data_IF_607242301795
#
_entry.id   IF_607242301795
#
_cell.length_a   1.000
_cell.length_b   1.000
_cell.length_c   1.000
_cell.angle_alpha   90.00
_cell.angle_beta   90.00
_cell.angle_gamma   90.00
#
_symmetry.space_group_name_H-M   'P 1'
#
loop_
_entity.id
_entity.type
_entity.pdbx_description
1 polymer ?
#
# COMPACT_ATOMS: atom_id res chain seq x y z
N UNK A 1 -3.55 6.56 12.37
CA UNK A 1 -4.70 6.80 13.54
C UNK A 1 -4.70 5.38 14.62
N UNK A 2 -4.47 4.32 14.31
CA UNK A 2 -4.88 3.30 15.48
C UNK A 2 -3.87 2.84 16.25
N UNK A 3 -2.80 2.84 15.31
CA UNK A 3 -1.21 2.23 15.51
C UNK A 3 -0.42 3.49 16.94
N UNK A 4 -0.74 4.69 16.60
CA UNK A 4 -0.28 5.36 17.36
C UNK A 4 -0.89 5.63 19.07
N UNK A 5 -2.31 4.88 19.14
CA UNK A 5 -3.21 5.50 19.70
C UNK A 5 -2.46 3.97 21.40
N UNK A 6 -1.86 2.83 19.83
CA UNK A 6 -1.66 1.70 20.96
C UNK A 6 -0.06 1.68 21.47
N UNK A 7 0.60 2.83 20.40
CA UNK A 7 1.82 3.07 21.53
C UNK A 7 1.42 4.06 22.46
N UNK A 8 0.60 4.93 23.15
CA UNK A 8 0.41 5.55 23.44
C UNK A 8 -0.29 4.46 24.95
N UNK A 9 -0.62 3.05 24.90
CA UNK A 9 -0.64 2.64 26.41
C UNK A 9 0.71 1.23 26.43
N UNK A 10 1.44 1.64 25.77
CA UNK A 10 2.61 0.82 26.16
C UNK A 10 2.23 -0.97 26.08
N UNK A 11 1.54 -0.96 25.39
CA UNK A 11 1.34 -2.77 25.02
C UNK A 11 2.09 -2.88 23.36
N UNK A 12 3.09 -3.30 23.72
CA UNK A 12 3.71 -4.32 22.37
C UNK A 12 3.28 -4.54 21.47
N UNK A 13 2.40 -6.02 22.07
CA UNK A 13 1.53 -6.82 21.40
C UNK A 13 0.30 -6.22 20.82
N UNK A 14 -0.48 -4.77 20.76
CA UNK A 14 -1.53 -4.53 20.39
C UNK A 14 -1.04 -3.83 19.38
N UNK A 15 0.06 -2.61 19.20
CA UNK A 15 0.92 -2.27 18.09
C UNK A 15 1.31 -2.84 16.97
N UNK A 16 1.88 -4.47 17.29
CA UNK A 16 2.15 -5.17 16.45
C UNK A 16 1.02 -5.60 15.90
N UNK A 17 0.31 -6.30 16.83
CA UNK A 17 -1.08 -6.80 16.24
C UNK A 17 -1.67 -5.79 14.97
N UNK A 18 -1.98 -4.95 15.31
CA UNK A 18 -2.23 -3.46 14.20
C UNK A 18 -1.31 -3.53 13.41
N UNK A 19 -0.52 -3.42 13.07
CA UNK A 19 0.39 -3.10 11.90
C UNK A 19 0.11 -4.83 11.28
N UNK A 20 0.53 -5.58 11.73
CA UNK A 20 0.38 -6.76 10.96
C UNK A 20 -1.03 -6.94 10.06
N UNK A 21 -2.31 -6.23 10.73
CA UNK A 21 -3.09 -6.43 9.93
C UNK A 21 -3.46 -4.84 9.22
N UNK A 22 -2.72 -4.05 9.24
CA UNK A 22 -1.78 -2.78 8.43
C UNK A 22 -1.48 -3.48 6.85
N UNK A 23 -0.80 -4.14 7.20
CA UNK A 23 0.44 -4.87 6.11
C UNK A 23 -0.15 -6.09 5.42
N UNK A 24 -0.91 -6.48 6.02
CA UNK A 24 -2.07 -7.78 5.66
C UNK A 24 -3.36 -7.54 4.70
N UNK A 25 -3.46 -6.28 5.08
CA UNK A 25 -4.87 -5.83 3.89
C UNK A 25 -4.31 -5.08 3.17
N UNK A 26 -3.07 -4.33 3.16
CA UNK A 26 -2.00 -3.64 2.09
C UNK A 26 -1.72 -4.83 0.74
N UNK A 27 -0.99 -6.35 1.55
CA UNK A 27 -0.89 -7.28 0.65
C UNK A 27 -1.92 -7.56 0.00
N UNK A 28 -2.97 -7.84 0.81
CA UNK A 28 -4.33 -8.44 -0.24
C UNK A 28 -5.03 -7.44 -1.40
N UNK A 29 -4.78 -5.67 -1.00
CA UNK A 29 -5.02 -4.94 -2.10
C UNK A 29 -4.30 -5.33 -3.36
N UNK A 30 -2.91 -5.45 -3.01
CA UNK A 30 -1.85 -5.85 -3.70
C UNK A 30 -1.68 -6.74 -4.98
N UNK A 31 -2.25 -7.95 -3.87
CA UNK A 31 -2.19 -8.82 -5.11
C UNK A 31 -4.23 -8.78 -5.55
N UNK A 32 -5.14 -8.36 -5.39
CA UNK A 32 -6.27 -8.11 -5.95
C UNK A 32 -6.03 -7.47 -7.24
N UNK A 33 -4.65 -6.07 -6.86
CA UNK A 33 -4.62 -5.45 -8.08
C UNK A 33 -3.88 -5.85 -9.20
N UNK A 34 -2.89 -6.95 -8.48
CA UNK A 34 -2.35 -7.63 -9.57
C UNK A 34 -3.37 -8.54 -10.40
N UNK A 35 -3.54 -9.10 -9.76
CA UNK A 35 -4.93 -10.45 -10.44
C UNK A 35 -6.08 -9.51 -11.44
N UNK A 36 -6.15 -8.62 -11.39
CA UNK A 36 -7.59 -7.71 -11.95
C UNK A 36 -6.17 -7.00 -13.40
N UNK A 37 -5.24 -7.03 -13.27
CA UNK A 37 -4.18 -6.49 -14.34
C UNK A 37 -3.72 -7.62 -14.72
N UNK A 38 -3.71 -8.84 -14.36
CA UNK A 38 -3.42 -10.29 -15.36
C UNK A 38 -4.44 -10.15 -15.81
N UNK A 39 -5.77 -10.28 -15.51
CA UNK A 39 -6.79 -9.98 -16.42
C UNK A 39 -7.20 -9.55 -16.95
N UNK A 40 -6.86 -8.28 -17.24
CA UNK A 40 -6.92 -6.96 -18.05
C UNK A 40 -5.80 -7.13 -19.38
N UNK A 41 -4.92 -8.22 -19.03
CA UNK A 41 -3.96 -8.26 -20.35
C UNK A 41 -4.24 -9.75 -20.82
N UNK A 42 -4.80 -10.97 -20.28
CA UNK A 42 -5.33 -11.88 -21.06
C UNK A 42 -6.54 -11.52 -22.01
N UNK A 43 -7.35 -10.50 -20.94
CA UNK A 43 -8.70 -10.47 -22.38
C UNK A 43 -8.37 -10.05 -23.80
N UNK A 44 -6.90 -9.64 -23.93
CA UNK A 44 -6.39 -9.15 -25.13
C UNK A 44 -6.42 -7.45 -25.44
N UNK A 45 -6.63 -6.64 -24.42
CA UNK A 45 -6.26 -5.31 -24.62
C UNK A 45 -4.59 -5.36 -24.27
N UNK A 46 -3.77 -5.75 -24.99
CA UNK A 46 -2.57 -5.31 -25.21
C UNK A 46 -2.39 -3.68 -24.99
N UNK A 47 -1.10 -3.19 -24.24
CA UNK A 47 -0.50 -2.31 -24.63
C UNK A 47 0.17 -1.72 -25.94
N UNK A 48 -0.41 -2.46 -27.04
CA UNK A 48 -0.28 -1.62 -28.16
C UNK A 48 -1.54 -1.68 -29.02
N UNK A 49 -2.94 -1.26 -28.28
CA UNK A 49 -3.77 -0.57 -29.19
C UNK A 49 -3.76 0.81 -28.71
N UNK A 50 -3.68 0.95 -27.11
CA UNK A 50 -3.86 2.82 -27.08
C UNK A 50 -2.86 3.37 -25.71
N UNK A 51 -2.06 4.46 -26.36
CA UNK A 51 -1.38 5.05 -25.60
C UNK A 51 -1.51 4.95 -24.10
N UNK A 52 -2.64 5.34 -23.68
CA UNK A 52 -4.10 5.74 -22.37
C UNK A 52 -3.24 4.01 -21.54
N UNK A 53 -3.27 2.77 -22.38
CA UNK A 53 -3.16 1.80 -21.65
C UNK A 53 -1.40 1.38 -21.10
N UNK A 54 -0.65 2.03 -21.72
CA UNK A 54 1.22 1.87 -21.44
C UNK A 54 1.06 2.74 -20.09
N UNK A 55 0.66 4.22 -19.89
CA UNK A 55 0.82 5.40 -19.36
C UNK A 55 0.03 4.50 -18.08
N UNK A 56 -0.93 3.54 -17.79
CA UNK A 56 -1.69 3.09 -17.02
C UNK A 56 -0.59 2.24 -16.26
N UNK A 57 -0.19 1.47 -17.47
CA UNK A 57 0.77 0.01 -16.89
C UNK A 57 1.85 0.35 -15.71
N UNK A 58 2.57 1.74 -16.47
CA UNK A 58 3.65 2.75 -15.99
C UNK A 58 3.19 2.79 -14.80
N UNK A 59 2.03 3.68 -14.34
CA UNK A 59 1.64 4.39 -12.98
C UNK A 59 1.04 3.35 -11.77
N UNK A 60 0.43 2.40 -12.53
CA UNK A 60 0.04 1.41 -11.16
C UNK A 60 0.75 0.12 -11.07
N UNK A 61 1.94 0.08 -12.22
CA UNK A 61 3.26 -0.90 -11.65
C UNK A 61 4.70 0.17 -10.71
N UNK A 62 4.84 1.52 -11.19
CA UNK A 62 5.40 2.18 -10.36
C UNK A 62 4.53 2.06 -8.54
N UNK A 63 3.49 2.62 -8.88
CA UNK A 63 2.89 2.52 -7.55
C UNK A 63 2.45 0.85 -6.79
N UNK A 64 2.45 -0.09 -7.07
CA UNK A 64 2.92 -0.98 -7.25
C UNK A 64 3.95 -1.66 -6.41
N UNK A 65 4.95 -1.39 -7.37
CA UNK A 65 6.62 -1.45 -6.49
C UNK A 65 6.73 -0.24 -5.27
N UNK A 66 6.10 1.19 -5.06
CA UNK A 66 5.89 1.82 -4.26
C UNK A 66 5.57 1.36 -2.86
N UNK A 67 3.91 0.39 -2.69
CA UNK A 67 3.30 -0.33 -1.71
C UNK A 67 4.11 -1.59 -1.42
N UNK A 68 4.91 -2.45 -2.48
CA UNK A 68 5.67 -3.43 -1.72
C UNK A 68 6.78 -3.04 -1.26
N UNK A 69 7.48 -2.06 -1.34
CA UNK A 69 8.66 -1.02 -0.85
C UNK A 69 8.03 -0.59 0.37
N UNK A 70 6.58 -0.15 0.62
CA UNK A 70 6.29 -0.09 1.87
C UNK A 70 6.25 -0.80 2.71
N UNK A 71 5.68 -2.07 2.29
CA UNK A 71 5.06 -3.12 3.23
C UNK A 71 6.78 -3.80 3.72
N UNK A 72 7.61 -3.80 3.17
CA UNK A 72 8.51 -4.34 3.69
C UNK A 72 9.83 -3.33 4.53
N UNK A 73 9.26 -1.95 4.20
CA UNK A 73 9.84 -1.21 5.41
C UNK A 73 8.45 -1.47 7.16
N UNK A 74 7.75 -1.89 6.61
CA UNK A 74 6.71 -2.20 7.50
C UNK A 74 6.93 -3.06 8.63
N UNK A 75 7.29 -4.00 7.29
CA UNK A 75 8.34 -5.88 8.45
C UNK A 75 9.45 -5.21 8.99
N UNK A 76 10.21 -4.69 8.18
CA UNK A 76 11.31 -4.45 9.02
C UNK A 76 11.51 -3.88 10.41
N UNK A 77 10.52 -2.93 10.50
CA UNK A 77 10.34 -1.93 11.81
C UNK A 77 9.63 -2.89 12.51
N UNK A 78 8.24 -3.99 12.26
CA UNK A 78 7.80 -4.56 12.99
C UNK A 78 8.80 -5.39 13.62
N UNK A 79 9.69 -6.04 12.80
CA UNK A 79 10.95 -7.05 13.67
C UNK A 79 11.59 -6.20 14.35
N UNK A 80 11.87 -4.61 14.04
CA UNK A 80 12.59 -4.11 14.67
C UNK A 80 12.38 -3.55 16.31
N UNK A 81 11.26 -3.47 16.14
CA UNK A 81 10.23 -3.00 17.73
C UNK A 81 10.37 -4.30 18.47
N UNK A 82 9.89 -5.53 17.89
CA UNK A 82 9.81 -6.73 18.49
C UNK A 82 11.05 -7.15 19.05
N UNK A 83 12.01 -6.72 18.64
CA UNK A 83 13.55 -7.60 19.48
C UNK A 83 14.43 -6.43 20.15
N UNK A 84 13.98 -4.59 19.59
CA UNK A 84 14.51 -3.47 20.42
C UNK A 84 14.01 -2.46 21.43
N UNK A 85 11.98 -2.96 21.36
CA UNK A 85 11.18 -1.95 22.29
C UNK A 85 10.78 -0.94 21.27
N UNK A 86 10.06 -0.09 21.96
CA UNK A 86 9.52 1.08 21.39
C UNK A 86 10.49 2.06 21.61
N UNK A 87 11.19 2.35 21.03
CA UNK A 87 12.40 3.62 21.31
C UNK A 87 11.54 4.85 20.68
N UNK A 88 12.12 6.08 20.98
CA UNK A 88 11.30 7.35 20.32
C UNK A 88 11.54 7.49 18.95
N UNK A 89 12.99 7.00 18.49
CA UNK A 89 13.51 7.15 16.75
C UNK A 89 12.60 6.24 16.23
N UNK A 90 12.01 4.74 16.61
CA UNK A 90 10.82 3.33 15.89
C UNK A 90 9.60 4.71 15.69
N UNK A 91 9.05 5.18 16.78
CA UNK A 91 7.82 6.07 16.72
C UNK A 91 8.06 7.09 15.69
N UNK A 92 9.14 7.89 15.36
CA UNK A 92 9.36 8.77 14.45
C UNK A 92 8.83 8.12 12.46
N UNK A 93 9.58 7.24 12.75
CA UNK A 93 10.10 6.34 11.49
C UNK A 93 8.79 5.46 11.37
N UNK A 94 7.56 5.29 12.10
CA UNK A 94 6.06 4.61 11.58
C UNK A 94 4.99 5.93 11.69
N UNK A 95 5.30 7.31 12.12
CA UNK A 95 4.89 8.59 11.65
C UNK A 95 5.18 8.98 10.16
N UNK A 96 6.50 8.62 10.05
CA UNK A 96 6.64 9.02 7.94
C UNK A 96 6.26 7.92 7.78
N UNK A 97 6.01 6.36 7.87
CA UNK A 97 5.23 5.48 7.33
C UNK A 97 3.89 5.43 7.02
N UNK A 98 3.20 5.96 8.01
CA UNK A 98 1.83 6.28 8.28
C UNK A 98 1.52 7.09 7.36
N UNK A 99 2.01 8.55 7.46
CA UNK A 99 2.24 9.53 6.04
C UNK A 99 2.16 9.15 4.70
N UNK A 100 3.21 8.34 4.82
CA UNK A 100 3.66 7.76 3.34
C UNK A 100 2.66 6.66 2.71
N UNK A 101 2.16 5.69 3.74
CA UNK A 101 0.78 5.29 3.37
C UNK A 101 -0.56 5.59 3.13
N UNK A 102 -0.74 6.58 3.83
CA UNK A 102 -2.17 7.43 3.18
C UNK A 102 -1.63 8.42 2.05
N UNK A 103 -0.65 8.77 2.44
CA UNK A 103 -0.04 9.37 0.48
C UNK A 103 -0.39 8.73 -0.72
N UNK A 104 -0.02 7.55 -0.59
CA UNK A 104 0.11 6.71 -1.81
C UNK A 104 -1.69 6.29 -1.73
N UNK A 105 -2.53 5.58 -0.51
CA UNK A 105 -3.58 5.74 -0.68
C UNK A 105 -4.91 6.68 -1.19
N UNK A 106 -4.70 8.30 -0.92
CA UNK A 106 -4.91 8.88 -1.80
C UNK A 106 -4.78 8.65 -3.15
N UNK A 107 -3.26 8.92 -3.84
CA UNK A 107 -3.11 8.68 -5.19
C UNK A 107 -3.56 7.32 -5.97
N UNK A 108 -4.17 6.23 -5.37
CA UNK A 108 -4.38 5.30 -5.52
C UNK A 108 -6.60 5.37 -5.66
N UNK A 109 -6.89 6.06 -5.16
CA UNK A 109 -8.19 6.85 -4.99
C UNK A 109 -8.49 7.54 -6.19
N UNK A 110 -7.56 8.51 -6.80
CA UNK A 110 -7.55 9.47 -8.02
C UNK A 110 -7.28 8.40 -9.12
N UNK A 111 -6.61 7.12 -9.08
CA UNK A 111 -6.16 6.70 -10.36
C UNK A 111 -7.45 5.73 -9.99
N UNK A 112 -8.20 5.19 -9.46
CA UNK A 112 -9.11 4.64 -9.57
C UNK A 112 -10.94 5.64 -10.01
N UNK A 113 -10.58 6.59 -9.41
CA UNK A 113 -11.56 7.29 -9.84
C UNK A 113 -11.48 7.76 -11.28
N UNK A 114 -10.49 8.08 -11.53
CA UNK A 114 -10.40 8.94 -13.03
C UNK A 114 -10.31 8.31 -14.15
N UNK A 115 -9.28 6.39 -13.81
CA UNK A 115 -9.47 5.36 -14.48
C UNK A 115 -10.43 4.16 -14.72
N UNK A 116 -10.86 4.04 -13.67
CA UNK A 116 -12.54 3.06 -13.27
C UNK A 116 -13.21 3.74 -13.98
N UNK A 117 -13.58 4.93 -13.24
CA UNK A 117 -15.08 5.45 -13.41
C UNK A 117 -15.34 6.25 -14.80
N UNK A 118 -14.20 6.67 -15.46
CA UNK A 118 -14.19 7.37 -16.84
C UNK A 118 -14.13 6.37 -17.79
N UNK A 119 -13.26 5.05 -17.66
CA UNK A 119 -13.29 4.06 -19.10
C UNK A 119 -15.19 3.07 -18.56
N UNK A 120 -15.88 3.31 -17.48
CA UNK A 120 -17.21 2.77 -17.63
C UNK A 120 -18.14 3.87 -18.10
N UNK A 121 -17.93 5.16 -18.23
CA UNK A 121 -18.45 5.77 -18.57
C UNK A 121 -18.69 5.89 -20.03
N UNK A 122 -19.72 5.34 -20.95
CA UNK A 122 -19.81 5.36 -22.14
C UNK A 122 -19.94 6.75 -23.35
#
# INVERSE_FOLDING_TARGET
GFVVIAMRRNRRGATLAWLAVTGLLGAGFVGIELHEFAHLIEEGNGPQRSAFLSSFFTLVGTHGLHVTFGIVWLLTLMMQIAKRGLIAANRRRLMCLSMFWHFLDVIWIGVFTFVYLMGVLP
#
